data_IF_459165818902
#
_entry.id   IF_459165818902
#
_cell.length_a   1.000
_cell.length_b   1.000
_cell.length_c   1.000
_cell.angle_alpha   90.00
_cell.angle_beta   90.00
_cell.angle_gamma   90.00
#
_symmetry.space_group_name_H-M   'P 1'
#
loop_
_entity.id
_entity.type
_entity.pdbx_description
1 polymer ?
#
# COMPACT_ATOMS: atom_id res chain seq x y z
N UNK A 1 -16.04 20.78 -25.42
CA UNK A 1 -15.52 19.82 -25.49
C UNK A 1 -14.20 20.11 -24.93
N UNK A 2 -13.97 20.70 -23.42
CA UNK A 2 -12.76 20.24 -22.83
C UNK A 2 -12.06 19.18 -22.87
N UNK A 3 -10.64 18.84 -23.99
CA UNK A 3 -10.10 17.87 -24.09
C UNK A 3 -9.82 17.34 -22.53
N UNK A 4 -9.93 16.33 -22.25
CA UNK A 4 -9.15 15.23 -21.07
C UNK A 4 -8.02 15.47 -20.18
N UNK A 5 -7.78 16.42 -19.52
CA UNK A 5 -6.44 16.20 -18.93
C UNK A 5 -5.86 15.25 -19.03
N UNK A 6 -4.54 14.75 -19.57
CA UNK A 6 -4.04 13.76 -19.38
C UNK A 6 -3.41 13.58 -18.09
N UNK A 7 -3.20 12.75 -17.44
CA UNK A 7 -2.49 12.64 -16.10
C UNK A 7 -1.62 11.45 -16.54
N UNK A 8 -1.20 11.08 -17.85
CA UNK A 8 -0.33 10.58 -17.79
C UNK A 8 1.17 10.30 -17.40
N UNK A 9 1.68 11.41 -16.07
CA UNK A 9 2.91 11.42 -15.21
C UNK A 9 2.54 10.85 -14.22
N UNK A 10 1.09 10.60 -14.01
CA UNK A 10 0.92 8.84 -12.77
C UNK A 10 1.29 8.54 -13.16
N UNK A 11 2.16 7.46 -12.52
CA UNK A 11 2.45 6.10 -12.55
C UNK A 11 1.87 5.03 -11.25
N UNK A 12 1.01 5.77 -9.79
CA UNK A 12 0.35 5.23 -9.39
C UNK A 12 -0.73 6.03 -8.93
N UNK A 13 -1.84 5.02 -8.09
CA UNK A 13 -2.94 5.75 -8.09
C UNK A 13 -3.27 4.86 -6.77
N UNK A 14 -3.68 5.11 -5.95
CA UNK A 14 -4.80 4.72 -4.57
C UNK A 14 -5.59 5.23 -3.75
N UNK A 15 -6.61 4.20 -3.47
CA UNK A 15 -7.90 4.60 -2.92
C UNK A 15 -8.15 3.80 -2.17
N UNK A 16 -8.55 4.74 -0.33
CA UNK A 16 -8.92 4.37 0.47
C UNK A 16 -10.24 4.79 0.84
N UNK A 17 -10.94 3.91 2.33
CA UNK A 17 -12.18 4.51 2.91
C UNK A 17 -11.55 4.38 4.18
N UNK A 18 -11.35 5.89 4.94
CA UNK A 18 -11.11 5.82 6.21
C UNK A 18 -12.27 5.75 6.61
N UNK A 19 -12.60 5.02 8.11
CA UNK A 19 -13.22 4.64 9.05
C UNK A 19 -12.94 5.02 10.58
N UNK A 20 -13.89 5.26 11.59
CA UNK A 20 -13.22 5.32 12.88
C UNK A 20 -12.19 3.51 13.56
N UNK A 21 -11.30 4.18 13.77
CA UNK A 21 -10.22 2.91 14.27
C UNK A 21 -9.72 1.74 12.76
N UNK A 22 -10.15 2.11 11.47
CA UNK A 22 -9.58 1.06 10.25
C UNK A 22 -9.48 2.10 8.99
N UNK A 23 -8.10 1.63 8.41
CA UNK A 23 -8.99 2.03 6.77
C UNK A 23 -8.92 0.96 6.07
N UNK A 24 -9.34 1.15 4.92
CA UNK A 24 -9.96 -0.21 4.02
C UNK A 24 -9.39 0.52 2.93
N UNK A 25 -8.82 -0.71 1.74
CA UNK A 25 -7.91 -0.27 0.33
C UNK A 25 -9.11 -0.72 -0.14
N UNK A 26 -9.46 0.55 -1.00
CA UNK A 26 -11.04 0.57 -2.34
C UNK A 26 -9.73 0.06 -3.80
N UNK A 27 -8.66 0.71 -3.91
CA UNK A 27 -7.94 0.54 -5.30
C UNK A 27 -6.68 0.65 -4.81
N UNK A 28 -5.94 -0.17 -5.60
CA UNK A 28 -4.46 0.23 -6.11
C UNK A 28 -4.19 -0.10 -7.44
N UNK A 29 -3.64 0.78 -8.33
CA UNK A 29 -2.72 0.78 -9.41
C UNK A 29 -1.94 1.26 -9.50
N UNK A 30 -1.13 0.96 -10.35
CA UNK A 30 -0.12 1.28 -11.03
C UNK A 30 0.83 0.72 -12.74
N UNK A 31 1.42 1.53 -13.45
CA UNK A 31 1.47 1.85 -14.73
C UNK A 31 3.47 1.02 -14.61
N UNK A 32 2.85 -0.08 -15.58
CA UNK A 32 4.28 -0.68 -15.95
C UNK A 32 4.63 -1.54 -14.71
N UNK A 33 6.00 -1.47 -14.23
CA UNK A 33 6.70 -2.24 -12.86
C UNK A 33 5.87 -1.75 -11.78
N UNK A 34 5.27 -0.53 -11.97
CA UNK A 34 4.62 0.04 -10.40
C UNK A 34 3.52 -1.20 -9.58
N UNK A 35 2.70 -1.64 -10.60
CA UNK A 35 1.16 -2.53 -10.44
C UNK A 35 1.56 -2.91 -8.79
N UNK A 36 2.80 -4.48 -8.62
CA UNK A 36 2.84 -4.65 -7.77
C UNK A 36 3.52 -3.61 -6.88
N UNK A 37 4.01 -2.48 -6.60
CA UNK A 37 4.48 -1.77 -5.48
C UNK A 37 2.86 -0.78 -5.46
N UNK A 38 1.95 -0.64 -6.13
CA UNK A 38 0.97 0.48 -5.64
C UNK A 38 0.01 -0.68 -4.98
N UNK A 39 0.39 -2.08 -4.99
CA UNK A 39 -0.58 -3.11 -4.02
C UNK A 39 0.20 -2.69 -2.54
N UNK A 40 1.61 -3.00 -2.92
CA UNK A 40 2.19 -2.76 -1.53
C UNK A 40 1.79 -1.74 -0.45
N UNK A 41 2.03 -0.53 -1.35
CA UNK A 41 2.22 0.58 -0.49
C UNK A 41 0.78 0.97 -0.15
N UNK A 42 -0.45 0.69 -1.17
CA UNK A 42 -2.14 0.37 -0.47
C UNK A 42 -2.20 -0.14 0.82
N UNK A 43 -1.21 -1.16 0.92
CA UNK A 43 -1.45 -2.43 1.83
C UNK A 43 -0.89 -1.67 3.36
N UNK A 44 0.66 -1.68 2.86
CA UNK A 44 1.49 -1.20 3.91
C UNK A 44 0.78 0.26 4.86
N UNK A 45 -0.03 0.95 3.74
CA UNK A 45 -1.02 2.48 4.21
C UNK A 45 -2.02 1.97 4.90
N UNK A 46 -2.99 1.12 4.79
CA UNK A 46 -4.28 0.71 5.04
C UNK A 46 -4.13 -0.21 6.34
N UNK A 47 -3.10 -0.88 6.33
CA UNK A 47 -2.62 -1.82 7.44
C UNK A 47 -1.54 -1.15 8.54
N UNK A 48 -1.25 -0.01 8.94
CA UNK A 48 -0.05 0.57 9.29
C UNK A 48 0.38 1.90 9.14
N UNK A 49 0.49 2.22 8.49
CA UNK A 49 0.70 3.96 8.27
C UNK A 49 -0.22 5.09 8.55
N UNK A 50 -1.34 4.78 7.94
CA UNK A 50 -2.55 5.97 8.81
C UNK A 50 -2.56 6.35 9.78
N UNK A 51 -2.69 5.72 11.14
CA UNK A 51 -2.65 6.05 13.05
C UNK A 51 -1.63 7.45 12.79
N UNK A 52 -0.36 7.05 12.11
CA UNK A 52 0.56 8.41 12.00
C UNK A 52 0.90 9.08 11.04
N UNK A 53 -0.18 9.37 9.93
CA UNK A 53 -0.02 10.40 9.51
C UNK A 53 -1.00 11.50 9.51
N UNK A 54 0.36 12.19 10.00
CA UNK A 54 0.06 13.85 10.21
C UNK A 54 -0.66 14.57 9.48
N UNK A 55 0.12 14.38 8.37
CA UNK A 55 -0.50 15.49 6.93
C UNK A 55 -2.01 15.09 6.52
N UNK A 56 -2.23 13.67 6.52
CA UNK A 56 -3.92 13.48 6.23
C UNK A 56 -4.63 13.99 7.55
N UNK A 57 -4.37 13.93 8.97
CA UNK A 57 -5.03 14.30 9.76
C UNK A 57 -5.36 16.07 9.67
N UNK A 58 -4.32 16.51 8.97
CA UNK A 58 -4.13 17.90 9.11
C UNK A 58 -5.34 17.78 7.84
N UNK A 59 -5.73 17.83 6.77
CA UNK A 59 -5.72 17.69 5.48
C UNK A 59 -7.66 17.59 5.78
N UNK A 60 -7.81 16.12 7.03
CA UNK A 60 -8.90 16.19 6.83
C UNK A 60 -9.90 17.35 8.29
N UNK A 61 -9.15 17.97 8.97
CA UNK A 61 -9.57 18.74 9.45
C UNK A 61 -10.23 19.89 9.11
N UNK A 62 -11.75 20.44 9.29
CA UNK A 62 -12.88 20.99 9.08
C UNK A 62 -13.79 20.40 7.60
N UNK A 63 -12.88 19.03 7.29
CA UNK A 63 -13.69 18.55 6.10
C UNK A 63 -15.21 18.34 6.35
N UNK A 64 -16.01 19.39 5.77
CA UNK A 64 -17.80 18.79 5.66
C UNK A 64 -18.39 17.55 4.93
N UNK A 65 -19.60 17.51 5.09
CA UNK A 65 -19.86 16.37 4.94
C UNK A 65 -20.24 16.81 3.60
N UNK A 66 -20.14 15.88 2.63
CA UNK A 66 -20.29 15.69 0.97
C UNK A 66 -19.02 16.78 0.49
N UNK A 67 -18.87 17.53 0.80
CA UNK A 67 -17.48 18.28 0.40
C UNK A 67 -16.38 17.27 -0.08
N UNK A 68 -16.31 17.62 -1.43
CA UNK A 68 -14.62 17.35 -2.04
C UNK A 68 -13.31 18.10 -1.77
N UNK A 69 -12.60 17.36 -1.25
CA UNK A 69 -10.88 18.46 -0.83
C UNK A 69 -10.15 18.24 -1.93
N UNK A 70 -9.89 18.49 -2.75
CA UNK A 70 -8.11 18.72 -3.57
C UNK A 70 -7.02 19.36 -2.82
N UNK A 71 -6.00 18.52 -2.73
CA UNK A 71 -4.60 18.84 -2.30
C UNK A 71 -2.84 18.26 -3.17
N UNK A 72 -2.36 19.18 -2.48
CA UNK A 72 -1.06 18.80 -3.68
C UNK A 72 0.21 19.23 -2.59
N UNK A 73 0.84 17.74 -2.61
CA UNK A 73 2.04 17.56 -1.67
C UNK A 73 3.11 16.88 -2.37
N UNK A 74 4.29 18.36 -2.64
CA UNK A 74 5.11 17.61 -2.76
C UNK A 74 6.20 17.22 -2.10
N UNK A 75 6.98 16.39 -2.21
CA UNK A 75 8.05 15.50 -1.60
C UNK A 75 9.01 16.43 -0.52
N UNK A 76 9.19 17.79 -1.53
CA UNK A 76 10.15 18.71 -0.37
C UNK A 76 9.43 19.39 0.95
N UNK A 77 7.81 19.10 0.68
CA UNK A 77 7.24 19.81 1.93
C UNK A 77 6.89 19.30 2.70
N UNK A 78 7.25 18.06 2.62
CA UNK A 78 6.87 16.75 3.18
C UNK A 78 8.45 16.65 4.47
N UNK A 79 7.55 17.17 5.76
CA UNK A 79 8.58 16.85 6.61
C UNK A 79 9.42 15.53 6.95
N UNK A 80 10.93 15.67 7.76
CA UNK A 80 12.01 14.50 7.00
C UNK A 80 11.36 13.64 7.93
N UNK A 81 10.71 13.64 9.21
CA UNK A 81 9.73 12.34 9.75
C UNK A 81 8.57 11.95 9.64
N UNK A 82 8.44 12.17 8.34
CA UNK A 82 6.71 11.87 7.86
C UNK A 82 6.61 10.33 7.08
N UNK A 83 6.14 9.21 7.46
CA UNK A 83 5.54 8.74 6.27
C UNK A 83 5.54 9.10 5.39
N UNK A 84 5.02 9.69 5.04
CA UNK A 84 4.31 10.72 3.50
C UNK A 84 6.13 10.66 2.72
N UNK A 85 7.16 10.68 3.42
CA UNK A 85 8.35 10.65 2.64
C UNK A 85 8.69 9.16 2.00
N UNK A 86 8.48 8.00 3.41
CA UNK A 86 8.83 6.78 2.74
C UNK A 86 7.96 6.02 1.68
N UNK A 87 6.81 6.96 1.45
CA UNK A 87 5.99 6.60 0.36
C UNK A 87 6.22 7.36 -0.82
N UNK A 88 6.77 8.14 -0.84
CA UNK A 88 7.35 8.88 -1.76
C UNK A 88 8.60 8.29 -2.67
N UNK A 89 9.54 8.31 -1.54
CA UNK A 89 10.52 7.10 -1.39
C UNK A 89 10.21 5.80 -2.53
N UNK A 90 9.42 5.21 -1.99
CA UNK A 90 8.95 3.65 -2.31
C UNK A 90 8.56 3.43 -3.80
N UNK A 91 7.26 4.34 -3.82
CA UNK A 91 7.19 4.42 -5.19
C UNK A 91 7.84 5.49 -6.66
N UNK A 92 8.92 6.22 -5.88
CA UNK A 92 9.63 6.83 -6.90
C UNK A 92 8.58 8.23 -7.31
N UNK A 93 8.28 8.57 -6.89
CA UNK A 93 7.43 9.62 -6.34
C UNK A 93 7.78 11.37 -6.13
N UNK A 94 7.93 12.17 -6.59
CA UNK A 94 8.02 13.60 -6.24
C UNK A 94 6.58 14.10 -5.78
N UNK A 95 5.45 14.09 -6.45
CA UNK A 95 4.47 14.65 -5.99
C UNK A 95 3.37 13.87 -5.63
N UNK A 96 2.64 14.40 -5.05
CA UNK A 96 1.51 13.43 -4.62
C UNK A 96 0.26 13.97 -5.05
N UNK A 97 -1.16 14.13 -5.29
CA UNK A 97 -2.31 14.65 -5.93
C UNK A 97 -3.67 13.60 -4.84
N UNK A 98 -4.06 14.25 -3.78
CA UNK A 98 -5.04 13.78 -3.42
C UNK A 98 -5.93 14.56 -2.72
N UNK A 99 -7.43 14.12 -3.18
CA UNK A 99 -8.89 13.97 -3.01
C UNK A 99 -9.01 13.51 -1.68
N UNK A 100 -9.87 13.96 -1.00
CA UNK A 100 -10.79 13.80 0.21
C UNK A 100 -12.34 14.00 0.11
N UNK A 101 -13.15 13.05 0.73
CA UNK A 101 -14.62 13.39 0.54
C UNK A 101 -15.11 12.77 1.88
N UNK A 102 -15.55 13.13 2.40
CA UNK A 102 -16.24 13.37 3.81
C UNK A 102 -18.00 12.48 3.37
N UNK A 103 -17.95 11.37 4.10
CA UNK A 103 -19.88 10.96 3.05
C UNK A 103 -20.37 10.01 4.77
N UNK A 104 -21.60 10.09 5.04
CA UNK A 104 -21.60 9.58 6.23
C UNK A 104 -21.15 8.14 6.60
N UNK A 105 -21.03 6.93 5.60
CA UNK A 105 -20.40 6.41 6.16
C UNK A 105 -19.06 6.51 6.15
N UNK A 106 -18.01 7.45 6.20
CA UNK A 106 -16.48 7.33 6.10
C UNK A 106 -15.78 8.64 5.24
N UNK A 107 -14.51 8.49 5.14
CA UNK A 107 -13.98 9.83 4.35
C UNK A 107 -12.84 9.00 3.55
N UNK A 108 -13.29 9.04 2.23
CA UNK A 108 -12.85 8.62 1.05
C UNK A 108 -11.68 9.28 0.81
N UNK A 109 -10.76 8.34 0.24
CA UNK A 109 -9.38 8.96 0.04
C UNK A 109 -9.34 8.58 -1.20
N UNK A 110 -8.09 9.56 -2.14
CA UNK A 110 -7.45 8.72 -3.62
C UNK A 110 -6.35 9.47 -4.12
N UNK A 111 -4.87 8.92 -3.86
CA UNK A 111 -4.22 9.78 -4.02
C UNK A 111 -3.70 9.03 -5.04
N UNK A 112 -2.76 10.25 -6.15
CA UNK A 112 -1.71 10.04 -7.18
C UNK A 112 -0.61 10.47 -7.09
N UNK A 113 0.26 9.44 -7.73
CA UNK A 113 2.07 9.79 -7.42
C UNK A 113 2.49 9.98 -8.83
N UNK A 114 3.08 10.97 -8.72
CA UNK A 114 3.79 11.59 -9.54
C UNK A 114 5.58 11.62 -9.83
N UNK A 115 6.09 11.32 -10.95
CA UNK A 115 7.61 12.33 -10.98
C UNK A 115 7.80 13.14 -11.06
N UNK A 116 6.85 14.24 -11.77
CA UNK A 116 6.70 15.37 -12.32
C UNK A 116 5.89 16.36 -10.98
N UNK A 117 5.81 17.16 -11.27
CA UNK A 117 4.87 18.50 -10.49
C UNK A 117 3.93 18.31 -11.50
N UNK A 118 2.21 18.71 -10.81
CA UNK A 118 1.13 18.79 -11.65
C UNK A 118 1.18 20.55 -11.78
N UNK A 119 1.37 20.53 -13.25
CA UNK A 119 0.82 21.98 -13.54
C UNK A 119 -0.82 22.67 -12.89
N UNK A 120 -0.47 24.20 -12.83
CA UNK A 120 -1.72 24.33 -12.27
C UNK A 120 -2.84 24.18 -12.96
N UNK A 121 -2.58 23.94 -14.55
CA UNK A 121 -4.33 23.63 -15.54
C UNK A 121 -4.50 22.41 -14.38
N UNK A 122 -3.61 21.30 -14.99
CA UNK A 122 -3.92 20.03 -14.08
C UNK A 122 -4.45 19.73 -13.28
N UNK A 123 -4.06 20.57 -11.89
CA UNK A 123 -4.73 21.00 -10.77
C UNK A 123 -6.35 21.10 -10.78
N UNK A 124 -6.53 22.77 -11.21
CA UNK A 124 -7.80 23.03 -11.47
C UNK A 124 -9.21 21.87 -12.18
N UNK A 125 -7.70 21.67 -13.53
CA UNK A 125 -9.35 20.51 -13.92
C UNK A 125 -9.49 19.39 -13.25
N UNK A 126 -8.43 18.84 -12.56
CA UNK A 126 -8.91 17.54 -11.16
C UNK A 126 -9.37 18.14 -10.04
N UNK A 127 -9.30 19.33 -9.77
CA UNK A 127 -10.04 20.32 -8.98
C UNK A 127 -11.92 20.21 -9.53
N UNK A 128 -11.95 20.54 -10.67
CA UNK A 128 -13.37 21.06 -11.20
C UNK A 128 -13.77 19.59 -11.51
N UNK A 129 -13.38 18.35 -11.72
CA UNK A 129 -13.86 16.90 -11.87
C UNK A 129 -13.74 16.20 -10.41
N UNK A 130 -13.08 16.82 -9.82
CA UNK A 130 -13.19 16.01 -8.30
C UNK A 130 -14.67 15.25 -7.53
N UNK A 131 -15.76 16.13 -7.75
CA UNK A 131 -16.86 15.56 -7.37
C UNK A 131 -17.19 14.67 -7.71
N UNK A 132 -16.87 14.28 -9.68
CA UNK A 132 -17.52 12.73 -10.11
C UNK A 132 -16.32 11.64 -10.02
N UNK A 133 -15.16 12.01 -9.76
CA UNK A 133 -14.22 11.17 -9.25
C UNK A 133 -14.41 10.46 -8.07
N UNK A 134 -14.62 11.53 -7.15
CA UNK A 134 -14.71 11.36 -5.68
C UNK A 134 -16.28 10.01 -5.66
N UNK A 135 -17.30 10.48 -6.56
CA UNK A 135 -18.09 9.94 -6.38
C UNK A 135 -18.10 8.24 -7.38
N UNK A 136 -17.27 8.05 -8.06
CA UNK A 136 -16.89 6.68 -8.74
C UNK A 136 -16.28 5.91 -7.39
N UNK A 137 -15.33 6.47 -6.79
CA UNK A 137 -14.73 5.70 -5.95
C UNK A 137 -15.52 5.17 -4.23
N UNK A 138 -16.55 6.70 -3.86
CA UNK A 138 -17.86 6.42 -2.99
C UNK A 138 -18.57 4.79 -3.31
N UNK A 139 -18.78 5.40 -5.21
CA UNK A 139 -19.46 4.00 -5.23
C UNK A 139 -18.76 2.55 -5.68
N UNK A 140 -18.09 2.53 -5.92
CA UNK A 140 -16.82 0.95 -5.95
C UNK A 140 -16.67 0.57 -4.62
N UNK A 141 -16.07 1.67 -3.47
CA UNK A 141 -16.58 1.12 -2.78
C UNK A 141 -17.91 0.55 -1.92
N UNK A 142 -18.93 1.03 -1.53
CA UNK A 142 -20.44 0.53 -1.39
C UNK A 142 -20.53 -1.19 -2.09
N UNK A 143 -20.20 -1.12 -3.98
CA UNK A 143 -20.19 -2.51 -4.65
C UNK A 143 -19.38 -3.40 -4.20
N UNK A 144 -18.02 -3.23 -3.71
CA UNK A 144 -17.35 -3.95 -2.92
C UNK A 144 -18.07 -4.18 -1.71
N UNK A 145 -18.28 -3.54 -0.69
CA UNK A 145 -19.07 -3.86 0.80
C UNK A 145 -20.28 -5.08 0.23
N UNK A 146 -21.09 -5.12 -0.75
CA UNK A 146 -21.63 -5.88 -1.25
C UNK A 146 -21.41 -7.17 -1.51
N UNK A 147 -20.10 -7.24 -2.14
CA UNK A 147 -19.80 -8.29 -2.72
C UNK A 147 -18.84 -9.78 -2.24
N UNK A 148 -18.86 -8.81 -0.96
CA UNK A 148 -18.42 -10.07 0.10
C UNK A 148 -16.94 -10.38 0.13
N UNK A 149 -16.21 -9.58 -1.25
CA UNK A 149 -15.08 -10.60 -1.63
C UNK A 149 -14.11 -10.18 -0.88
N UNK A 150 -13.20 -11.23 0.25
CA UNK A 150 -12.25 -10.24 1.21
C UNK A 150 -10.73 -9.77 0.70
N UNK A 151 -10.99 -8.91 0.63
CA UNK A 151 -9.61 -7.90 0.29
C UNK A 151 -8.14 -8.78 0.63
N UNK A 152 -8.01 -9.65 1.59
CA UNK A 152 -6.71 -10.12 2.36
C UNK A 152 -6.27 -11.04 1.45
N UNK A 153 -6.69 -12.11 0.64
CA UNK A 153 -6.46 -13.00 -0.26
C UNK A 153 -5.14 -13.08 -1.18
N UNK A 154 -5.23 -11.98 -1.79
CA UNK A 154 -4.31 -12.05 -3.17
C UNK A 154 -3.04 -11.16 -2.03
N UNK A 155 -3.11 -9.86 -1.29
CA UNK A 155 -2.41 -9.06 -0.65
C UNK A 155 -1.85 -9.48 0.49
N UNK A 156 -2.06 -10.96 1.13
CA UNK A 156 -1.04 -11.66 1.88
C UNK A 156 0.04 -12.06 1.42
N UNK A 157 0.07 -12.24 0.48
CA UNK A 157 1.62 -12.75 -0.85
C UNK A 157 2.37 -11.25 -0.77
N UNK A 158 1.97 -10.73 -1.21
CA UNK A 158 2.85 -9.24 -1.20
C UNK A 158 3.43 -8.57 -0.20
N UNK A 159 2.60 -8.65 1.19
CA UNK A 159 3.13 -8.20 2.22
C UNK A 159 3.64 -9.07 3.03
N UNK A 160 3.92 -10.63 2.54
CA UNK A 160 4.64 -11.44 3.23
C UNK A 160 6.23 -10.97 2.77
N UNK A 161 6.03 -11.34 0.74
CA UNK A 161 6.98 -10.85 0.37
C UNK A 161 7.72 -9.69 0.73
N UNK A 162 7.31 -8.35 0.88
CA UNK A 162 8.18 -7.10 0.77
C UNK A 162 8.56 -7.25 2.69
N UNK A 163 7.34 -7.91 3.66
CA UNK A 163 8.15 -8.24 5.09
C UNK A 163 9.86 -8.64 4.65
N UNK A 164 9.83 -10.16 4.37
CA UNK A 164 10.98 -10.52 4.18
C UNK A 164 12.31 -10.14 2.98
N UNK A 165 12.08 -8.85 2.22
CA UNK A 165 12.67 -8.37 1.78
C UNK A 165 13.54 -7.05 2.13
N UNK A 166 12.94 -6.13 3.37
CA UNK A 166 13.55 -5.65 4.30
C UNK A 166 15.24 -5.82 4.03
N UNK A 167 15.23 -4.76 3.29
CA UNK A 167 17.03 -4.46 3.64
C UNK A 167 17.92 -4.95 5.15
N UNK A 168 17.16 -4.39 6.07
CA UNK A 168 17.42 -4.83 7.64
C UNK A 168 17.28 -6.69 8.01
N UNK A 169 16.74 -7.10 7.00
CA UNK A 169 16.78 -8.56 7.72
C UNK A 169 17.89 -9.34 7.21
N UNK A 170 18.63 -8.76 6.31
CA UNK A 170 19.48 -9.48 5.21
C UNK A 170 19.74 -10.84 4.97
N UNK A 171 18.03 -11.15 4.54
CA UNK A 171 18.04 -12.43 3.72
C UNK A 171 18.10 -12.56 2.33
N UNK A 172 18.64 -13.72 1.93
CA UNK A 172 18.79 -13.93 0.31
C UNK A 172 17.98 -14.37 -0.11
N UNK A 173 17.84 -14.04 -1.70
CA UNK A 173 16.42 -14.46 -2.45
C UNK A 173 15.88 -15.99 -1.96
N UNK A 174 17.12 -16.91 -1.71
CA UNK A 174 16.84 -18.38 -1.90
C UNK A 174 16.18 -18.51 -0.12
N UNK A 175 16.44 -17.03 0.94
CA UNK A 175 15.50 -17.72 2.24
C UNK A 175 14.72 -16.74 2.28
N UNK A 176 14.56 -15.99 1.70
CA UNK A 176 12.82 -15.09 1.20
C UNK A 176 12.01 -16.35 0.22
N UNK A 177 12.51 -16.96 -0.71
CA UNK A 177 11.64 -18.03 -1.62
C UNK A 177 11.44 -19.28 -0.27
N UNK A 178 11.60 -19.52 0.75
CA UNK A 178 11.57 -20.90 1.66
C UNK A 178 10.95 -20.29 2.45
N UNK A 179 11.16 -18.95 2.98
CA UNK A 179 10.28 -18.11 3.98
C UNK A 179 8.33 -18.22 3.17
N UNK A 180 8.25 -17.27 2.13
CA UNK A 180 7.25 -17.22 1.67
C UNK A 180 6.61 -18.57 1.26
N UNK A 181 7.21 -20.03 1.08
CA UNK A 181 6.38 -20.86 0.58
C UNK A 181 6.41 -21.92 2.09
N UNK A 182 7.00 -21.48 3.55
CA UNK A 182 6.66 -21.71 4.67
C UNK A 182 5.30 -20.83 5.09
N UNK A 183 5.09 -19.80 4.87
CA UNK A 183 3.84 -18.84 5.29
C UNK A 183 2.31 -19.35 4.32
N UNK A 184 2.80 -19.53 3.27
CA UNK A 184 1.69 -20.72 2.54
C UNK A 184 1.22 -21.80 3.27
N UNK A 185 2.04 -22.35 4.30
CA UNK A 185 2.24 -23.82 5.17
C UNK A 185 2.36 -24.73 4.02
N UNK A 186 3.33 -24.82 3.41
CA UNK A 186 3.64 -25.64 2.28
C UNK A 186 4.46 -26.93 3.29
N UNK A 187 4.77 -27.97 2.91
CA UNK A 187 5.33 -29.01 3.45
C UNK A 187 7.32 -28.74 3.15
N UNK A 188 8.02 -29.08 3.65
CA UNK A 188 9.34 -29.49 3.23
C UNK A 188 9.77 -30.11 2.08
N UNK A 189 8.84 -31.07 1.37
CA UNK A 189 8.72 -32.23 0.73
C UNK A 189 8.46 -31.21 -0.65
N UNK A 190 7.40 -30.25 -0.12
CA UNK A 190 6.82 -29.62 -1.53
C UNK A 190 7.49 -27.80 -1.65
N UNK A 191 7.99 -27.73 -0.67
CA UNK A 191 8.70 -26.73 -0.86
C UNK A 191 10.21 -27.02 -1.77
N UNK A 192 10.53 -28.00 -1.59
CA UNK A 192 11.53 -28.84 -2.50
C UNK A 192 12.03 -28.71 -3.77
N UNK A 193 10.13 -30.03 -3.95
CA UNK A 193 9.91 -29.70 -5.87
C UNK A 193 9.82 -28.09 -6.23
N UNK A 194 8.79 -27.63 -5.35
CA UNK A 194 8.81 -26.48 -5.88
C UNK A 194 9.72 -25.47 -6.89
N UNK A 195 10.90 -25.36 -5.50
CA UNK A 195 12.10 -24.32 -5.92
C UNK A 195 13.34 -25.02 -6.13
N UNK A 196 12.91 -26.26 -6.59
CA UNK A 196 14.09 -27.23 -7.45
C UNK A 196 15.36 -27.53 -6.96
N UNK A 197 15.06 -27.82 -5.25
CA UNK A 197 16.37 -28.25 -4.13
C UNK A 197 15.73 -29.07 -3.64
N UNK A 198 17.31 -29.80 -2.99
CA UNK A 198 17.08 -30.92 -2.14
C UNK A 198 16.06 -30.81 -0.86
N UNK A 199 15.68 -31.43 0.22
CA UNK A 199 14.91 -31.28 1.10
C UNK A 199 15.66 -30.42 2.69
N UNK A 200 16.66 -31.03 2.16
CA UNK A 200 18.02 -30.79 3.25
C UNK A 200 18.28 -29.00 2.82
N UNK A 201 18.67 -28.78 1.77
CA UNK A 201 18.71 -27.60 1.39
C UNK A 201 17.51 -26.60 2.19
N UNK A 202 15.84 -26.93 1.70
CA UNK A 202 14.91 -25.98 2.22
C UNK A 202 15.45 -25.78 3.98
N UNK A 203 15.23 -27.16 4.75
CA UNK A 203 15.94 -27.12 6.11
C UNK A 203 16.91 -26.08 6.37
N UNK A 204 17.92 -26.37 5.63
CA UNK A 204 18.93 -24.83 5.40
C UNK A 204 18.38 -23.78 5.48
N UNK A 205 17.82 -22.95 4.44
CA UNK A 205 17.49 -22.44 4.07
C UNK A 205 17.03 -21.50 5.34
N UNK A 206 15.70 -22.18 5.97
CA UNK A 206 14.66 -21.96 6.29
C UNK A 206 15.30 -21.64 8.40
N UNK A 207 16.35 -22.52 8.83
CA UNK A 207 17.16 -22.17 9.79
C UNK A 207 17.75 -21.21 9.70
N UNK A 208 18.69 -20.74 8.51
CA UNK A 208 19.52 -19.80 8.22
C UNK A 208 18.35 -18.30 8.39
N UNK A 209 17.17 -18.30 7.75
CA UNK A 209 16.33 -17.04 7.50
C UNK A 209 16.05 -16.68 8.99
N UNK A 210 15.54 -17.90 9.58
CA UNK A 210 15.04 -17.82 11.18
C UNK A 210 15.94 -17.35 12.47
N UNK A 211 17.37 -17.29 12.03
CA UNK A 211 18.28 -17.07 12.26
C UNK A 211 18.51 -15.54 12.60
N UNK A 212 18.27 -14.96 10.56
CA UNK A 212 19.28 -13.68 10.83
C UNK A 212 17.35 -13.08 10.85
N UNK A 213 16.21 -13.33 11.23
CA UNK A 213 15.23 -12.71 11.62
C UNK A 213 14.79 -12.53 13.33
N UNK A 214 15.83 -13.22 13.90
CA UNK A 214 15.47 -13.15 15.01
C UNK A 214 14.68 -14.56 15.42
N UNK A 215 14.02 -15.11 15.13
CA UNK A 215 12.76 -16.11 15.59
C UNK A 215 13.17 -17.75 15.57
N UNK A 216 12.70 -18.08 16.09
CA UNK A 216 12.38 -19.69 15.75
C UNK A 216 11.29 -20.70 15.82
N UNK A 217 10.18 -19.94 15.06
CA UNK A 217 9.21 -20.63 15.13
C UNK A 217 8.34 -19.80 13.55
N UNK A 218 7.62 -21.03 12.87
CA UNK A 218 6.53 -20.34 11.92
C UNK A 218 5.71 -19.60 12.42
N UNK A 219 5.14 -19.80 13.65
CA UNK A 219 4.38 -18.88 14.02
C UNK A 219 4.78 -17.05 14.11
N UNK A 220 6.02 -17.11 14.78
CA UNK A 220 7.00 -16.38 14.50
C UNK A 220 7.28 -15.47 12.96
N UNK A 221 7.68 -16.41 12.55
CA UNK A 221 7.62 -15.70 11.04
C UNK A 221 6.41 -15.17 10.54
N UNK A 222 5.11 -15.32 10.68
CA UNK A 222 4.08 -15.14 10.35
C UNK A 222 3.92 -14.10 11.53
N UNK A 223 3.77 -13.91 12.72
CA UNK A 223 3.92 -12.76 13.19
C UNK A 223 4.81 -11.74 13.09
N UNK A 224 6.12 -12.15 12.55
CA UNK A 224 7.12 -10.93 12.13
C UNK A 224 6.72 -10.61 10.43
N UNK A 225 5.54 -10.85 9.67
CA UNK A 225 5.49 -10.70 8.67
C UNK A 225 3.83 -9.78 8.94
N UNK A 226 3.28 -10.48 9.86
CA UNK A 226 1.84 -9.77 10.05
C UNK A 226 1.76 -8.33 11.38
N UNK A 227 2.69 -8.72 12.33
CA UNK A 227 3.01 -8.08 13.59
C UNK A 227 4.13 -6.77 13.73
N UNK A 228 4.87 -7.12 12.49
CA UNK A 228 5.82 -6.10 12.24
C UNK A 228 4.82 -4.50 12.11
N UNK A 229 3.65 -4.71 11.85
CA UNK A 229 2.05 -4.45 12.21
C UNK A 229 2.44 -2.56 13.02
N UNK A 230 2.29 -2.69 13.93
CA UNK A 230 2.98 -3.34 15.28
C UNK A 230 3.41 -2.39 16.26
N UNK A 231 4.66 -2.19 15.81
CA UNK A 231 5.72 -1.53 16.83
C UNK A 231 7.23 -0.84 15.83
N UNK A 232 6.44 0.53 15.41
CA UNK A 232 7.51 1.51 15.28
C UNK A 232 7.07 2.77 15.01
#
# INVERSE_FOLDING_TARGET
MQRAISLGQCHVSLGFLYLPGRVIVLSAAGDGPYGELATLAALRYGARLWPDDHSLKSHLKGLVEKQTRLHLTDREDVGSEAIGLRLFDFLDARTQMSFYRKLEDGIYILRFYAAKAFSKKQHRAMEQEGGMIMAALARHGELRKKSHRPVLKQNARTMIADSLTRADRHLTAREVDVCKSTLLGKSVEAISLDLGITENSVRTYKKRAFRRLGISSQAQLFALCFNDATER
#
